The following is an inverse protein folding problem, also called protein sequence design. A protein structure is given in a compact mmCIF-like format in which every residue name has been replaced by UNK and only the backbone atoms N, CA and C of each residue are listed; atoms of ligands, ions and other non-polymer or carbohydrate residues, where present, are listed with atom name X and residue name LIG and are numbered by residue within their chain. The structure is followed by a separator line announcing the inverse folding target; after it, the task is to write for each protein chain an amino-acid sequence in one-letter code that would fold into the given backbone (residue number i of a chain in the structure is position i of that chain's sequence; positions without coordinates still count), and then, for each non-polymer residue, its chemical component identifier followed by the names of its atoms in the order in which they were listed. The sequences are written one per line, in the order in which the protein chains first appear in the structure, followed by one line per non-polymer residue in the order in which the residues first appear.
data_IF_940376844878
#
_entry.id   IF_940376844878
#
_cell.length_a   1.000
_cell.length_b   1.000
_cell.length_c   1.000
_cell.angle_alpha   90.00
_cell.angle_beta   90.00
_cell.angle_gamma   90.00
#
_symmetry.space_group_name_H-M   'P 1'
#
loop_
_entity.id
_entity.type
_entity.pdbx_description
1 polymer ?
#
# COMPACT_ATOMS: atom_id res chain seq x y z
N UNK A 1 57.35 11.50 24.27
CA UNK A 1 56.46 10.47 24.68
C UNK A 1 55.18 10.29 23.64
N UNK A 2 55.79 9.59 22.52
CA UNK A 2 55.14 8.31 22.57
C UNK A 2 53.54 7.84 22.66
N UNK A 3 52.93 7.01 21.23
CA UNK A 3 51.85 6.01 21.65
C UNK A 3 50.73 6.94 21.59
N UNK A 4 49.19 6.16 20.26
CA UNK A 4 49.31 5.11 19.42
C UNK A 4 48.10 5.71 18.59
N UNK A 5 48.65 5.09 17.32
CA UNK A 5 47.52 5.32 16.33
C UNK A 5 46.82 4.02 16.54
N UNK A 6 45.23 4.42 16.39
CA UNK A 6 43.75 2.95 16.54
C UNK A 6 43.93 2.31 14.91
N UNK A 7 44.62 1.30 15.10
CA UNK A 7 44.51 0.44 14.01
C UNK A 7 43.69 -0.37 14.32
N UNK A 8 42.66 -0.65 13.40
CA UNK A 8 41.16 -1.21 13.75
C UNK A 8 41.33 -1.87 12.12
N UNK A 9 42.69 -3.49 11.87
CA UNK A 9 42.34 -4.16 10.90
C UNK A 9 41.25 -5.59 11.59
N UNK A 10 40.09 -5.40 11.11
CA UNK A 10 39.19 -6.58 11.72
C UNK A 10 38.54 -7.00 10.07
N UNK A 11 39.23 -8.10 9.30
CA UNK A 11 38.96 -8.68 8.03
C UNK A 11 37.92 -9.40 8.66
N UNK A 12 36.52 -9.79 8.33
CA UNK A 12 36.26 -10.56 8.20
C UNK A 12 34.97 -10.53 6.77
N UNK A 13 35.79 -11.14 5.29
CA UNK A 13 35.32 -11.32 4.14
C UNK A 13 34.98 -12.96 4.67
N UNK A 14 33.61 -13.62 4.81
CA UNK A 14 33.19 -14.88 4.59
C UNK A 14 32.43 -14.78 5.09
N UNK A 15 30.65 -15.40 4.13
CA UNK A 15 29.70 -15.34 4.74
C UNK A 15 28.45 -15.67 3.52
N UNK A 16 29.20 -16.57 2.35
CA UNK A 16 27.92 -16.82 1.27
C UNK A 16 26.79 -17.21 2.14
N UNK A 17 25.39 -17.49 1.36
CA UNK A 17 24.23 -18.15 1.46
C UNK A 17 23.51 -17.76 0.74
N UNK A 18 23.74 -17.94 -0.79
CA UNK A 18 22.97 -18.11 -2.07
C UNK A 18 22.50 -19.45 -1.59
N UNK A 19 20.92 -19.01 -1.15
CA UNK A 19 19.95 -19.97 -1.09
C UNK A 19 18.74 -19.68 -2.05
N UNK A 20 19.24 -19.29 -3.38
CA UNK A 20 17.90 -18.94 -4.15
C UNK A 20 17.90 -20.05 -4.82
N UNK A 21 16.64 -20.88 -4.31
CA UNK A 21 16.33 -21.80 -4.59
C UNK A 21 14.82 -21.25 -5.00
N UNK A 22 14.66 -20.98 -6.55
CA UNK A 22 13.26 -20.75 -7.52
C UNK A 22 12.29 -22.08 -6.90
N UNK A 23 11.37 -21.75 -6.80
CA UNK A 23 9.78 -22.76 -7.57
C UNK A 23 9.98 -22.58 -8.54
N UNK A 24 9.69 -23.56 -8.82
CA UNK A 24 9.08 -24.01 -10.61
C UNK A 24 7.52 -23.01 -10.06
N UNK A 25 7.21 -22.54 -11.63
CA UNK A 25 5.64 -22.02 -11.65
C UNK A 25 4.74 -23.30 -11.99
N UNK A 26 3.63 -23.43 -10.54
CA UNK A 26 2.74 -24.69 -11.25
C UNK A 26 1.82 -23.83 -11.91
N UNK A 27 1.25 -24.04 -12.52
CA UNK A 27 0.31 -23.38 -13.35
C UNK A 27 -1.06 -24.27 -12.70
N UNK A 28 -1.74 -24.21 -12.44
CA UNK A 28 -3.21 -24.41 -12.02
C UNK A 28 -3.96 -23.09 -12.39
N UNK A 29 -4.48 -22.56 -13.41
CA UNK A 29 -5.53 -21.79 -13.57
C UNK A 29 -6.82 -22.29 -13.30
N UNK A 30 -7.78 -21.87 -11.63
CA UNK A 30 -8.64 -22.38 -11.68
C UNK A 30 -9.59 -20.91 -11.18
N UNK A 31 -10.39 -20.79 -12.38
CA UNK A 31 -11.58 -19.45 -12.39
C UNK A 31 -12.45 -20.24 -11.79
N UNK A 32 -13.07 -18.77 -11.24
CA UNK A 32 -14.63 -19.22 -10.21
C UNK A 32 -14.69 -19.70 -9.22
N UNK A 33 -14.85 -18.64 -8.02
CA UNK A 33 -16.01 -18.26 -7.95
C UNK A 33 -16.20 -17.17 -6.99
N UNK A 34 -16.29 -16.12 -7.68
CA UNK A 34 -17.08 -14.87 -6.83
C UNK A 34 -18.35 -14.80 -6.74
N UNK A 35 -18.79 -15.30 -6.02
CA UNK A 35 -20.18 -15.79 -5.29
C UNK A 35 -20.25 -15.89 -3.66
N UNK A 36 -21.20 -14.45 -3.68
CA UNK A 36 -22.11 -14.13 -1.77
C UNK A 36 -22.05 -14.92 -1.40
N UNK A 37 -21.69 -14.47 -0.20
CA UNK A 37 -21.90 -14.14 0.94
C UNK A 37 -22.80 -15.33 1.65
N UNK A 38 -22.73 -16.23 2.38
CA UNK A 38 -22.85 -17.13 3.49
C UNK A 38 -22.36 -15.71 5.31
N UNK A 39 -23.48 -15.47 5.54
CA UNK A 39 -23.67 -14.64 6.77
C UNK A 39 -23.24 -16.02 7.81
N UNK A 40 -22.19 -16.25 7.99
CA UNK A 40 -21.69 -17.53 9.29
C UNK A 40 -20.90 -16.68 10.39
N UNK A 41 -21.58 -16.49 11.35
CA UNK A 41 -20.98 -15.64 12.77
C UNK A 41 -19.70 -16.45 13.12
N UNK A 42 -19.72 -17.32 12.33
CA UNK A 42 -18.24 -17.86 12.73
C UNK A 42 -16.80 -17.71 11.90
N UNK A 43 -17.55 -16.57 10.60
CA UNK A 43 -16.31 -16.77 9.67
C UNK A 43 -15.72 -15.29 10.52
N UNK A 44 -14.12 -15.45 10.56
CA UNK A 44 -13.69 -14.13 11.26
C UNK A 44 -14.06 -13.18 10.07
N UNK A 45 -14.58 -12.15 10.65
CA UNK A 45 -14.61 -10.79 9.45
C UNK A 45 -12.93 -9.86 9.40
N UNK A 46 -12.17 -10.25 8.34
CA UNK A 46 -11.19 -10.03 7.61
C UNK A 46 -11.16 -8.47 7.79
N UNK A 47 -11.02 -7.68 8.54
CA UNK A 47 -10.74 -6.18 8.21
C UNK A 47 -9.25 -5.97 7.89
N UNK A 48 -9.55 -6.05 6.77
CA UNK A 48 -8.08 -5.82 5.81
C UNK A 48 -8.85 -4.13 5.61
N UNK A 49 -7.93 -3.02 5.56
CA UNK A 49 -7.84 -2.19 5.32
C UNK A 49 -8.77 -2.18 3.38
N UNK A 50 -8.33 -2.65 2.67
CA UNK A 50 -8.64 -3.09 1.46
C UNK A 50 -9.96 -3.79 0.98
N UNK A 51 -11.12 -2.70 1.50
CA UNK A 51 -12.27 -3.16 1.59
C UNK A 51 -12.78 -1.64 0.23
N UNK A 52 -13.91 -2.46 -0.52
CA UNK A 52 -14.42 -1.17 -1.78
C UNK A 52 -14.91 -0.16 -1.09
N UNK A 53 -15.75 -0.68 0.60
CA UNK A 53 -16.70 -0.38 1.19
C UNK A 53 -15.45 1.06 1.59
N UNK A 54 -14.35 1.06 2.13
CA UNK A 54 -13.28 1.74 2.62
C UNK A 54 -12.82 2.64 1.62
N UNK A 55 -12.48 2.11 0.37
CA UNK A 55 -12.16 2.80 -0.56
C UNK A 55 -12.74 4.44 -1.20
N UNK A 56 -14.19 4.07 -1.64
CA UNK A 56 -15.19 4.79 -1.20
C UNK A 56 -15.30 5.72 -0.58
N UNK A 57 -15.15 5.48 1.19
CA UNK A 57 -15.21 6.39 2.39
C UNK A 57 -14.16 7.36 2.03
N UNK A 58 -12.94 7.00 1.80
CA UNK A 58 -12.05 7.81 1.71
C UNK A 58 -11.70 8.54 0.76
N UNK A 59 -12.35 8.55 -0.50
CA UNK A 59 -12.74 9.11 -1.14
C UNK A 59 -13.49 10.51 -1.12
N UNK A 60 -14.90 10.35 -0.49
CA UNK A 60 -15.56 10.89 -0.17
C UNK A 60 -15.23 12.00 1.33
N UNK A 61 -14.26 11.81 1.73
CA UNK A 61 -13.41 12.52 2.82
C UNK A 61 -12.99 13.71 1.76
N UNK A 62 -11.82 13.33 0.94
CA UNK A 62 -11.38 14.25 0.58
C UNK A 62 -12.32 14.99 -0.77
N UNK A 63 -13.20 14.41 -0.75
CA UNK A 63 -14.94 15.37 -1.55
C UNK A 63 -15.25 16.63 -0.66
N UNK A 64 -15.09 16.10 1.12
CA UNK A 64 -15.70 17.06 1.61
C UNK A 64 -14.95 18.30 1.73
N UNK A 65 -13.79 18.19 1.34
CA UNK A 65 -12.50 19.52 1.50
C UNK A 65 -13.14 20.39 0.26
N UNK A 66 -13.63 20.21 -0.65
CA UNK A 66 -14.45 21.18 -1.47
C UNK A 66 -13.53 21.35 -2.23
N UNK A 67 -14.14 22.32 -3.85
CA UNK A 67 -12.76 22.94 -4.65
C UNK A 67 -12.86 23.88 -4.18
N UNK A 68 -11.76 24.67 -4.56
CA UNK A 68 -10.53 24.44 -5.36
C UNK A 68 -9.73 23.48 -4.65
N UNK A 69 -9.58 22.06 -5.04
CA UNK A 69 -7.96 21.41 -5.01
C UNK A 69 -7.07 22.02 -5.80
N UNK A 70 -5.76 21.60 -5.72
CA UNK A 70 -4.40 21.53 -6.11
C UNK A 70 -4.80 20.37 -7.35
N UNK A 71 -4.58 20.71 -8.29
CA UNK A 71 -4.25 19.94 -9.50
C UNK A 71 -3.55 18.72 -8.77
N UNK A 72 -2.55 18.09 -8.23
CA UNK A 72 -2.75 17.33 -7.91
C UNK A 72 -3.23 16.62 -6.45
N UNK A 73 -3.76 17.13 -5.63
CA UNK A 73 -4.58 16.43 -5.11
C UNK A 73 -6.09 15.69 -5.98
N UNK A 74 -6.31 16.67 -7.14
CA UNK A 74 -7.83 16.31 -7.89
C UNK A 74 -7.13 15.01 -8.98
N UNK A 75 -5.85 15.12 -9.22
CA UNK A 75 -5.48 14.01 -10.18
C UNK A 75 -5.08 12.26 -9.59
N UNK A 76 -4.74 12.77 -7.91
CA UNK A 76 -4.82 11.89 -6.76
C UNK A 76 -6.07 10.68 -6.59
N UNK A 77 -6.85 12.10 -6.42
CA UNK A 77 -8.31 11.32 -6.12
C UNK A 77 -9.03 10.95 -7.51
N UNK A 78 -8.98 11.15 -8.57
CA UNK A 78 -9.05 10.88 -9.92
C UNK A 78 -9.21 8.88 -10.17
N UNK A 79 -7.81 9.06 -10.12
CA UNK A 79 -6.72 7.85 -10.37
C UNK A 79 -7.10 7.04 -9.63
N UNK A 80 -7.25 7.50 -8.04
CA UNK A 80 -7.25 6.45 -6.69
C UNK A 80 -9.01 5.96 -6.58
N UNK A 81 -10.10 6.56 -7.04
CA UNK A 81 -11.45 6.56 -7.26
C UNK A 81 -11.18 5.57 -8.41
N UNK A 82 -10.71 5.59 -9.61
CA UNK A 82 -10.64 4.88 -10.86
C UNK A 82 -10.56 3.53 -10.42
N UNK A 83 -9.37 3.33 -9.87
CA UNK A 83 -8.57 2.22 -9.70
C UNK A 83 -9.63 1.54 -8.30
N UNK A 84 -10.39 2.10 -7.55
CA UNK A 84 -10.91 1.45 -6.62
C UNK A 84 -12.54 0.76 -7.85
N UNK A 85 -12.66 1.69 -8.51
CA UNK A 85 -13.86 1.18 -9.23
C UNK A 85 -13.16 0.03 -10.91
N UNK A 86 -12.13 -0.32 -10.78
CA UNK A 86 -11.62 -1.31 -11.47
C UNK A 86 -11.56 -2.76 -10.43
N UNK A 87 -11.46 -2.48 -9.40
CA UNK A 87 -11.45 -3.87 -8.07
C UNK A 87 -9.96 -3.40 -7.64
N UNK A 88 -9.04 -2.68 -8.45
CA UNK A 88 -7.68 -2.73 -7.55
C UNK A 88 -7.60 -1.55 -6.43
N UNK A 89 -8.24 -2.15 -5.16
CA UNK A 89 -9.08 -1.18 -3.69
C UNK A 89 -7.10 -1.15 -3.19
N UNK A 90 -6.32 -2.16 -3.16
CA UNK A 90 -4.90 -1.75 -2.73
C UNK A 90 -4.34 -0.52 -2.96
N UNK A 91 -4.21 -0.55 -4.17
CA UNK A 91 -3.56 0.61 -5.35
C UNK A 91 -4.26 2.10 -5.01
N UNK A 92 -6.25 2.02 -5.47
CA UNK A 92 -6.37 3.15 -5.02
C UNK A 92 -6.80 3.60 -3.79
N UNK A 93 -6.44 2.87 -2.67
CA UNK A 93 -6.54 3.45 -1.17
C UNK A 93 -4.95 4.02 -0.71
N UNK A 94 -3.56 3.81 -1.79
CA UNK A 94 -2.79 4.29 -1.59
C UNK A 94 -2.74 5.57 -2.49
N UNK A 95 -3.76 5.60 -3.49
CA UNK A 95 -3.64 7.04 -4.14
C UNK A 95 -4.60 8.07 -3.06
N UNK A 96 -5.62 7.37 -2.70
CA UNK A 96 -6.14 8.36 -2.33
C UNK A 96 -5.50 8.80 -0.71
N UNK A 97 -4.96 7.84 -0.01
CA UNK A 97 -4.14 8.53 0.95
C UNK A 97 -2.89 9.38 1.21
N UNK A 98 -2.34 9.11 0.04
CA UNK A 98 -1.48 10.36 -0.79
C UNK A 98 -2.16 11.61 -0.74
N UNK A 99 -3.20 11.45 -1.57
CA UNK A 99 -4.04 12.86 -1.62
C UNK A 99 -4.79 13.59 -0.47
N UNK A 100 -4.76 12.51 0.86
CA UNK A 100 -4.96 13.30 1.68
C UNK A 100 -3.66 13.59 2.76
N UNK A 101 -2.54 13.29 2.46
CA UNK A 101 -1.32 13.84 3.28
C UNK A 101 -1.24 15.49 2.21
N UNK A 102 -1.42 15.28 1.20
CA UNK A 102 -0.85 16.74 0.41
C UNK A 102 -2.01 17.62 1.11
N UNK A 103 -3.23 17.61 0.74
CA UNK A 103 -4.34 18.33 1.86
C UNK A 103 -3.68 18.48 3.39
N UNK A 104 -3.32 17.71 3.99
CA UNK A 104 -2.69 17.84 5.67
C UNK A 104 -1.83 18.73 5.53
N UNK A 105 -0.74 19.15 4.52
CA UNK A 105 0.73 19.58 4.57
C UNK A 105 0.07 21.45 4.03
N UNK A 106 -1.08 21.40 3.30
CA UNK A 106 -1.41 22.76 2.79
C UNK A 106 -2.31 23.64 4.31
N UNK A 107 -2.77 22.87 5.28
CA UNK A 107 -3.53 22.77 6.44
C UNK A 107 -2.94 23.44 7.84
N UNK A 108 -1.41 23.38 7.46
CA UNK A 108 -0.23 23.29 8.60
C UNK A 108 0.38 24.53 8.45
N UNK A 109 0.37 24.93 7.22
CA UNK A 109 1.36 26.23 6.30
C UNK A 109 0.56 27.32 6.53
#
# INVERSE_FOLDING_TARGET
MNSQPLSITALAVMGLCLCGMAPPPDMDASLATGGRGADDPNHPVIITSDSRAFCNRLAAVIDAYGPPLRHEVDDLRAQGTHLCHEGKVRSGIVQLRRALMALKEDTHS
#
